data_IF_794223240573
#
_entry.id   IF_794223240573
#
_cell.length_a   1.000
_cell.length_b   1.000
_cell.length_c   1.000
_cell.angle_alpha   90.00
_cell.angle_beta   90.00
_cell.angle_gamma   90.00
#
_symmetry.space_group_name_H-M   'P 1'
#
loop_
_entity.id
_entity.type
_entity.pdbx_description
1 polymer ?
#
# COMPACT_ATOMS: atom_id res chain seq x y z
N UNK A 1 -48.04 -13.46 -35.20
CA UNK A 1 -46.73 -13.11 -34.86
C UNK A 1 -46.27 -11.53 -34.61
N UNK A 2 -46.90 -10.65 -34.86
CA UNK A 2 -46.53 -9.19 -34.42
C UNK A 2 -46.78 -8.73 -32.87
N UNK A 3 -47.17 -9.22 -32.23
CA UNK A 3 -47.48 -8.62 -30.81
C UNK A 3 -46.28 -8.81 -29.74
N UNK A 4 -45.24 -9.78 -30.37
CA UNK A 4 -44.00 -9.81 -29.69
C UNK A 4 -42.76 -8.63 -29.98
N UNK A 5 -43.25 -8.29 -30.60
CA UNK A 5 -41.77 -7.41 -31.30
C UNK A 5 -42.08 -5.75 -30.80
N UNK A 6 -43.03 -5.31 -30.21
CA UNK A 6 -43.98 -4.23 -29.99
C UNK A 6 -43.37 -4.28 -28.47
N UNK A 7 -43.59 -5.18 -27.64
CA UNK A 7 -43.02 -5.83 -26.30
C UNK A 7 -41.57 -5.66 -26.43
N UNK A 8 -40.77 -6.29 -27.52
CA UNK A 8 -39.17 -5.96 -27.08
C UNK A 8 -38.99 -5.11 -27.80
N UNK A 9 -39.46 -4.34 -28.35
CA UNK A 9 -39.08 -2.76 -28.57
C UNK A 9 -39.30 -1.94 -27.25
N UNK A 10 -40.56 -2.17 -26.23
CA UNK A 10 -40.93 -1.15 -25.29
C UNK A 10 -39.59 -1.72 -24.24
N UNK A 11 -39.43 -2.88 -23.88
CA UNK A 11 -38.17 -3.21 -23.17
C UNK A 11 -36.87 -2.40 -23.55
N UNK A 12 -36.54 -2.55 -24.61
CA UNK A 12 -35.56 -1.38 -25.30
C UNK A 12 -35.07 -0.21 -24.69
N UNK A 13 -36.41 0.38 -25.10
CA UNK A 13 -36.48 1.89 -24.50
C UNK A 13 -36.21 1.61 -23.47
N UNK A 14 -36.46 1.14 -22.25
CA UNK A 14 -36.87 1.13 -21.00
C UNK A 14 -35.35 1.04 -20.05
N UNK A 15 -34.53 0.20 -20.88
CA UNK A 15 -33.00 -0.01 -20.76
C UNK A 15 -32.27 1.03 -21.73
N UNK A 16 -32.34 1.95 -22.38
CA UNK A 16 -32.01 2.65 -22.54
C UNK A 16 -32.40 3.99 -21.98
N UNK A 17 -33.05 4.42 -21.26
CA UNK A 17 -33.63 5.43 -20.41
C UNK A 17 -33.28 5.59 -19.09
N UNK A 18 -32.46 4.53 -18.52
CA UNK A 18 -31.75 4.00 -17.33
C UNK A 18 -30.10 4.27 -17.01
N UNK A 19 -29.49 4.48 -18.13
CA UNK A 19 -28.11 4.84 -18.07
C UNK A 19 -27.53 6.29 -18.00
N UNK A 20 -27.68 7.03 -17.09
CA UNK A 20 -26.89 8.09 -16.16
C UNK A 20 -25.36 7.86 -16.20
N UNK A 21 -24.72 8.10 -16.99
CA UNK A 21 -23.13 7.85 -16.88
C UNK A 21 -22.97 9.40 -16.07
N UNK A 22 -23.01 9.52 -14.75
CA UNK A 22 -22.19 10.54 -13.62
C UNK A 22 -20.78 10.14 -14.17
N UNK A 23 -20.14 11.23 -15.17
CA UNK A 23 -18.54 10.80 -15.17
C UNK A 23 -18.26 12.07 -14.23
N UNK A 24 -17.42 11.79 -13.01
CA UNK A 24 -16.71 12.57 -12.22
C UNK A 24 -15.93 13.76 -13.00
N UNK A 25 -15.71 14.32 -11.81
CA UNK A 25 -14.55 15.23 -12.00
C UNK A 25 -13.09 15.34 -12.90
N UNK A 26 -12.86 15.84 -13.75
CA UNK A 26 -11.21 15.60 -13.95
C UNK A 26 -10.61 17.23 -13.59
N UNK A 27 -9.92 16.64 -12.78
CA UNK A 27 -9.02 17.90 -12.22
C UNK A 27 -7.52 17.64 -12.36
N UNK A 28 -7.28 18.64 -13.62
CA UNK A 28 -5.62 18.81 -13.44
C UNK A 28 -4.49 18.26 -12.53
N UNK A 29 -3.96 17.55 -12.45
CA UNK A 29 -3.05 17.18 -11.65
C UNK A 29 -1.63 18.36 -12.12
N UNK A 30 -1.63 19.25 -11.21
CA UNK A 30 -0.04 20.23 -11.34
C UNK A 30 0.89 19.26 -10.66
N UNK A 31 2.08 18.51 -12.20
CA UNK A 31 3.32 18.32 -12.09
C UNK A 31 4.17 19.14 -11.41
N UNK A 32 4.65 18.94 -9.87
CA UNK A 32 5.75 19.33 -9.22
C UNK A 32 7.35 19.00 -9.84
N UNK A 33 8.13 19.83 -10.44
CA UNK A 33 9.32 19.62 -10.66
C UNK A 33 10.28 19.33 -9.69
N UNK A 34 10.85 18.02 -9.99
CA UNK A 34 11.47 17.00 -9.32
C UNK A 34 13.40 17.70 -9.25
N UNK A 35 13.42 18.01 -7.46
CA UNK A 35 14.51 18.63 -7.68
C UNK A 35 15.20 17.27 -6.95
N UNK A 36 16.68 17.42 -6.98
CA UNK A 36 17.15 15.85 -6.63
C UNK A 36 17.97 16.11 -4.97
N UNK A 37 16.96 15.64 -3.95
CA UNK A 37 17.54 15.94 -2.70
C UNK A 37 18.11 14.47 -2.36
N UNK A 38 19.09 14.12 -2.20
CA UNK A 38 19.73 13.55 -1.20
C UNK A 38 19.08 12.10 -0.50
N UNK A 39 19.46 10.98 -1.27
CA UNK A 39 19.90 9.92 -0.78
C UNK A 39 20.24 9.83 0.55
N UNK A 40 19.79 9.26 2.43
CA UNK A 40 20.12 8.83 3.06
C UNK A 40 20.56 7.65 3.52
N UNK A 41 21.73 7.29 3.84
CA UNK A 41 22.35 6.37 3.72
C UNK A 41 21.50 5.48 4.77
N UNK A 42 20.83 4.47 5.12
CA UNK A 42 20.70 3.10 5.88
C UNK A 42 21.30 2.87 6.78
N UNK A 43 20.96 3.29 7.93
CA UNK A 43 21.50 2.66 8.66
C UNK A 43 21.39 0.94 9.07
N UNK A 44 22.29 -0.09 10.25
CA UNK A 44 21.92 -0.74 9.98
C UNK A 44 21.63 -1.78 11.53
N UNK A 45 20.48 -2.22 11.54
CA UNK A 45 19.71 -2.42 12.87
C UNK A 45 20.96 -3.54 13.65
N UNK A 46 21.34 -3.31 14.82
CA UNK A 46 21.70 -4.07 16.02
C UNK A 46 21.53 -5.43 16.27
N UNK A 47 21.16 -6.48 16.36
CA UNK A 47 21.54 -7.59 17.25
C UNK A 47 20.63 -8.32 17.48
N UNK A 48 21.16 -9.71 17.32
CA UNK A 48 21.21 -10.27 18.75
C UNK A 48 22.44 -11.58 18.17
N UNK A 49 23.35 -11.87 19.33
CA UNK A 49 23.83 -12.65 19.37
C UNK A 49 23.78 -14.02 20.14
N UNK A 50 23.64 -14.88 19.69
CA UNK A 50 23.26 -16.46 20.50
C UNK A 50 24.46 -16.97 19.71
N UNK A 51 25.14 -17.73 20.39
CA UNK A 51 26.42 -18.14 20.11
C UNK A 51 25.95 -20.17 19.89
N UNK A 52 26.81 -20.66 18.89
CA UNK A 52 26.18 -22.18 18.56
C UNK A 52 26.48 -23.50 19.26
N UNK A 53 26.03 -24.32 18.77
CA UNK A 53 26.54 -25.57 19.05
C UNK A 53 27.07 -26.54 17.64
N UNK A 54 28.08 -26.50 17.37
CA UNK A 54 28.88 -27.08 16.14
C UNK A 54 28.36 -28.24 16.22
N UNK A 55 28.12 -28.79 15.32
CA UNK A 55 28.29 -30.06 14.54
C UNK A 55 27.45 -30.14 13.08
N UNK A 56 27.82 -30.43 12.02
CA UNK A 56 27.71 -31.20 10.77
C UNK A 56 28.09 -30.33 9.59
N UNK A 57 29.30 -30.09 9.12
CA UNK A 57 29.77 -30.24 8.03
C UNK A 57 30.26 -30.88 7.09
N UNK A 58 29.07 -31.39 6.09
CA UNK A 58 28.80 -32.59 5.53
C UNK A 58 29.06 -31.47 4.22
N UNK A 59 30.09 -31.84 3.72
CA UNK A 59 30.90 -31.63 2.54
C UNK A 59 30.14 -33.07 1.83
N UNK A 60 29.05 -32.65 0.88
CA UNK A 60 28.95 -33.63 -0.55
C UNK A 60 28.56 -32.71 -1.49
N UNK A 61 28.77 -33.23 -2.58
CA UNK A 61 28.74 -32.50 -3.82
C UNK A 61 27.02 -32.18 -4.44
N UNK A 62 26.59 -30.71 -3.51
CA UNK A 62 25.57 -30.16 -3.84
C UNK A 62 25.31 -29.92 -5.44
N UNK A 63 24.88 -30.67 -6.66
CA UNK A 63 24.06 -30.08 -7.30
C UNK A 63 23.03 -29.30 -6.81
N UNK A 64 22.92 -27.85 -6.48
CA UNK A 64 21.73 -27.10 -6.15
C UNK A 64 20.86 -27.13 -7.16
N UNK A 65 20.10 -28.07 -6.56
CA UNK A 65 18.23 -28.07 -7.23
C UNK A 65 17.49 -27.68 -6.35
N UNK A 66 17.71 -26.36 -6.77
CA UNK A 66 16.78 -25.51 -6.00
C UNK A 66 15.54 -25.44 -5.86
N UNK A 67 15.08 -26.54 -4.99
CA UNK A 67 14.02 -26.75 -4.51
C UNK A 67 12.89 -25.46 -4.11
N UNK A 68 12.37 -24.85 -5.45
CA UNK A 68 11.35 -23.83 -5.71
C UNK A 68 10.42 -23.82 -4.77
N UNK A 69 9.87 -23.86 -3.28
CA UNK A 69 9.11 -24.23 -2.41
C UNK A 69 8.83 -23.77 -1.10
N UNK A 70 9.72 -22.36 -0.53
CA UNK A 70 9.60 -21.70 0.29
C UNK A 70 10.28 -20.45 0.41
N UNK A 71 10.47 -19.63 -0.74
CA UNK A 71 10.46 -18.19 -0.37
C UNK A 71 8.46 -17.47 0.22
N UNK A 72 8.33 -17.94 1.71
CA UNK A 72 7.53 -17.66 2.57
C UNK A 72 7.49 -15.89 1.64
N UNK A 73 6.59 -15.45 0.83
CA UNK A 73 5.99 -14.33 0.42
C UNK A 73 6.28 -13.34 1.05
N UNK A 74 7.79 -12.51 1.66
CA UNK A 74 7.63 -11.66 2.97
C UNK A 74 7.11 -10.67 2.90
N UNK A 75 6.30 -10.36 3.60
CA UNK A 75 5.31 -8.71 3.74
C UNK A 75 6.21 -7.95 3.43
N UNK A 76 6.35 -7.02 2.80
CA UNK A 76 7.06 -5.87 2.06
C UNK A 76 6.50 -4.53 2.27
N UNK A 77 6.57 -3.46 2.88
CA UNK A 77 6.50 -2.19 3.07
C UNK A 77 6.99 -1.53 2.54
N UNK A 78 6.18 -0.36 1.73
CA UNK A 78 6.88 0.76 0.63
C UNK A 78 7.15 1.83 2.08
N UNK A 79 7.73 3.36 1.46
CA UNK A 79 7.88 3.97 2.15
C UNK A 79 7.01 4.87 3.63
N UNK A 80 7.13 5.39 4.07
CA UNK A 80 5.95 6.15 4.98
C UNK A 80 5.92 7.28 4.08
N UNK A 81 4.29 7.82 4.17
CA UNK A 81 4.15 8.99 4.20
C UNK A 81 4.62 9.96 4.69
N UNK A 82 4.24 11.04 4.63
CA UNK A 82 4.26 12.43 5.05
C UNK A 82 3.68 12.31 6.25
N UNK A 83 3.95 12.92 7.29
CA UNK A 83 3.23 13.19 8.54
C UNK A 83 1.90 14.01 8.12
N UNK A 84 0.48 14.34 8.66
CA UNK A 84 -0.40 14.87 9.00
C UNK A 84 -0.19 16.25 9.74
N UNK A 85 -0.69 17.47 9.63
CA UNK A 85 -0.68 18.33 10.13
C UNK A 85 -1.35 17.68 11.73
N UNK A 86 -0.66 18.68 12.93
CA UNK A 86 -1.58 18.37 14.18
C UNK A 86 -2.62 18.27 14.74
N UNK A 87 -3.29 17.48 14.88
CA UNK A 87 -4.69 17.32 15.60
C UNK A 87 -5.50 18.90 16.17
N UNK A 88 -4.31 19.32 16.56
CA UNK A 88 -5.01 20.58 17.12
C UNK A 88 -4.08 21.81 16.88
N UNK A 89 -4.47 22.99 16.90
CA UNK A 89 -4.23 24.09 16.74
C UNK A 89 -2.87 24.91 18.23
N UNK A 90 -3.31 24.19 19.21
CA UNK A 90 -2.65 24.92 20.47
C UNK A 90 -2.77 23.31 21.27
N UNK A 91 -1.61 23.09 22.48
CA UNK A 91 -1.29 22.19 23.20
C UNK A 91 -1.25 21.18 22.51
N UNK A 92 -1.56 20.23 23.46
CA UNK A 92 -1.27 18.32 22.86
C UNK A 92 -1.84 17.87 22.01
N UNK A 93 -1.53 17.34 20.73
CA UNK A 93 -2.13 16.69 19.62
C UNK A 93 -1.75 15.46 19.05
N UNK A 94 -2.30 15.15 18.08
CA UNK A 94 -1.83 13.83 17.60
C UNK A 94 -1.34 14.12 15.73
N UNK A 95 -0.53 13.68 14.95
CA UNK A 95 -0.06 13.68 14.05
C UNK A 95 0.03 11.96 13.30
N UNK A 96 -0.33 11.72 12.30
CA UNK A 96 -0.56 10.41 11.70
C UNK A 96 0.17 10.58 10.44
N UNK A 97 0.90 9.21 10.22
CA UNK A 97 1.21 9.15 8.63
C UNK A 97 1.08 7.87 8.48
N UNK A 98 0.76 7.01 6.85
CA UNK A 98 0.54 5.96 6.36
C UNK A 98 1.43 5.67 5.75
N UNK A 99 1.60 4.21 5.35
CA UNK A 99 2.31 3.35 4.74
C UNK A 99 1.80 2.07 4.04
N UNK A 100 1.94 1.87 2.39
CA UNK A 100 0.93 0.60 1.89
C UNK A 100 1.81 -0.40 2.12
N UNK A 101 1.29 -1.65 1.80
CA UNK A 101 2.07 -3.22 1.91
C UNK A 101 2.01 -2.86 0.05
N UNK A 102 3.21 -3.60 -0.26
CA UNK A 102 3.71 -3.41 -1.83
C UNK A 102 4.23 -4.90 -2.23
N UNK A 103 4.56 -5.83 -1.57
CA UNK A 103 4.31 -7.40 -1.72
C UNK A 103 3.39 -8.50 -2.24
N UNK A 104 3.36 -9.02 -3.10
CA UNK A 104 2.72 -10.62 -3.03
C UNK A 104 1.86 -11.25 -1.80
N UNK A 105 2.64 -10.68 -1.09
CA UNK A 105 2.07 -11.49 0.59
C UNK A 105 1.19 -10.32 1.03
N UNK A 106 0.99 -9.41 0.57
CA UNK A 106 0.14 -8.12 0.97
C UNK A 106 -1.73 -8.46 0.80
N UNK A 107 -2.44 -8.93 1.77
CA UNK A 107 -4.01 -8.40 1.57
C UNK A 107 -4.34 -7.22 0.73
N UNK A 108 -5.44 -7.42 -0.45
CA UNK A 108 -5.96 -6.26 -1.34
C UNK A 108 -5.98 -4.83 -0.10
N UNK A 109 -5.47 -3.90 -0.36
CA UNK A 109 -5.63 -2.66 0.66
C UNK A 109 -4.91 -2.53 1.38
N UNK A 110 -3.92 -3.49 2.16
CA UNK A 110 -3.32 -3.72 3.30
C UNK A 110 -2.23 -2.41 3.68
N UNK A 111 -2.82 -1.38 4.39
CA UNK A 111 -2.11 -0.56 5.31
C UNK A 111 -1.85 -0.34 6.67
N UNK A 112 -0.66 0.50 7.15
CA UNK A 112 -0.15 0.53 8.14
C UNK A 112 0.00 2.21 8.26
N UNK A 113 -0.75 2.22 9.85
CA UNK A 113 -0.84 3.86 10.69
C UNK A 113 0.35 3.61 11.50
N UNK A 114 1.03 5.03 11.15
CA UNK A 114 1.82 5.21 12.68
C UNK A 114 1.11 6.73 13.38
N UNK A 115 1.53 6.19 14.67
CA UNK A 115 0.59 7.99 15.44
C UNK A 115 2.25 8.21 16.34
N UNK A 116 1.82 9.80 16.07
CA UNK A 116 2.67 10.30 17.30
C UNK A 116 2.47 11.65 17.53
N UNK A 117 2.84 11.55 18.71
CA UNK A 117 2.30 13.49 19.48
C UNK A 117 2.93 14.03 18.87
N UNK A 118 2.40 15.70 19.11
CA UNK A 118 2.70 16.79 18.89
C UNK A 118 2.44 17.79 20.09
N UNK A 119 3.11 18.79 20.07
CA UNK A 119 2.93 19.66 21.42
C UNK A 119 3.32 21.09 20.30
N UNK A 120 2.15 22.12 20.94
CA UNK A 120 1.92 23.23 20.49
C UNK A 120 2.01 24.11 21.12
N UNK A 121 2.06 25.56 21.34
CA UNK A 121 1.55 26.79 22.07
C UNK A 121 0.75 26.22 23.29
N UNK A 122 0.83 26.46 24.59
CA UNK A 122 -0.35 25.96 25.11
C UNK A 122 -1.76 26.86 24.68
N UNK A 123 -3.08 26.09 25.12
CA UNK A 123 -3.92 26.85 24.87
C UNK A 123 -4.05 27.72 26.43
#
# INVERSE_FOLDING_TARGET
MVMSTLSYLLLIFIIASSTSAENADNHPQAYTTFSPSKIPKSGKPAGRTEEEPLDEVLYFDDVIVENERSRKDAKMWDHWGKWSPCSVSCGVGKMTRWRHCISKACASGDKEAQIKTCTLSPC
#
